data_IF_915466488557
#
_entry.id   IF_915466488557
#
_cell.length_a   1.000
_cell.length_b   1.000
_cell.length_c   1.000
_cell.angle_alpha   90.00
_cell.angle_beta   90.00
_cell.angle_gamma   90.00
#
_symmetry.space_group_name_H-M   'P 1'
#
loop_
_entity.id
_entity.type
_entity.pdbx_description
1 polymer ?
#
# COMPACT_ATOMS: atom_id res chain seq x y z
N UNK A 1 1.23 -7.82 -14.53
CA UNK A 1 1.05 -8.49 -13.24
C UNK A 1 2.07 -8.95 -12.73
N UNK A 2 2.63 -9.50 -13.66
CA UNK A 2 4.28 -10.08 -13.18
C UNK A 2 5.49 -9.59 -12.68
N UNK A 3 5.36 -8.45 -12.87
CA UNK A 3 6.47 -7.37 -12.13
C UNK A 3 5.79 -7.14 -10.93
N UNK A 4 4.48 -6.78 -10.58
CA UNK A 4 4.07 -7.04 -9.07
C UNK A 4 5.09 -8.57 -8.50
N UNK A 5 4.28 -9.60 -8.63
CA UNK A 5 4.56 -10.69 -8.22
C UNK A 5 6.41 -11.10 -8.23
N UNK A 6 7.23 -10.79 -8.97
CA UNK A 6 8.83 -10.19 -8.71
C UNK A 6 9.02 -9.80 -7.78
N UNK A 7 8.34 -8.33 -7.56
CA UNK A 7 8.25 -7.24 -6.69
C UNK A 7 8.37 -7.82 -5.25
N UNK A 8 6.88 -9.01 -4.84
CA UNK A 8 6.67 -9.50 -3.43
C UNK A 8 7.78 -10.82 -3.55
N UNK A 9 8.24 -11.47 -4.55
CA UNK A 9 9.21 -12.12 -4.14
C UNK A 9 10.27 -11.76 -3.63
N UNK A 10 11.41 -10.33 -4.60
CA UNK A 10 12.13 -9.67 -4.07
C UNK A 10 12.17 -9.29 -2.72
N UNK A 11 11.31 -8.92 -2.49
CA UNK A 11 10.96 -8.57 -0.69
C UNK A 11 11.03 -9.61 0.15
N UNK A 12 10.07 -10.68 -0.07
CA UNK A 12 10.56 -11.93 0.79
C UNK A 12 11.64 -12.45 0.94
N UNK A 13 13.07 -12.16 -0.30
CA UNK A 13 13.85 -12.52 0.01
C UNK A 13 15.17 -11.83 0.00
N UNK A 14 15.13 -10.61 0.68
CA UNK A 14 15.65 -9.17 1.22
C UNK A 14 15.68 -9.58 2.84
N UNK A 15 14.47 -10.25 3.78
CA UNK A 15 14.57 -10.15 4.64
C UNK A 15 14.68 -9.12 5.71
N UNK A 16 14.04 -7.67 4.87
CA UNK A 16 14.24 -7.11 5.62
C UNK A 16 13.23 -7.06 7.17
N UNK A 17 13.35 -5.93 8.07
CA UNK A 17 12.95 -5.80 9.00
C UNK A 17 11.14 -5.65 9.01
N UNK A 18 11.67 -4.98 8.03
CA UNK A 18 10.38 -3.56 7.59
C UNK A 18 9.78 -4.00 6.20
N UNK A 19 8.47 -4.03 5.85
CA UNK A 19 8.48 -3.12 4.68
C UNK A 19 7.67 -2.31 4.24
N UNK A 20 7.54 -1.53 3.43
CA UNK A 20 6.18 -0.43 3.31
C UNK A 20 6.29 -0.14 1.59
N UNK A 21 4.82 -0.93 1.89
CA UNK A 21 4.35 -0.74 0.46
C UNK A 21 3.03 0.26 0.28
N UNK A 22 3.26 1.45 -1.04
CA UNK A 22 2.32 2.10 -1.14
C UNK A 22 1.56 2.20 -2.63
N UNK A 23 0.22 2.90 -2.92
CA UNK A 23 -0.21 3.13 -4.24
C UNK A 23 0.55 4.50 -4.47
N UNK A 24 1.04 4.10 -5.92
CA UNK A 24 1.88 5.38 -6.54
C UNK A 24 0.59 6.84 -6.71
N UNK A 25 0.82 7.98 -5.80
CA UNK A 25 0.09 9.22 -6.25
C UNK A 25 0.69 10.19 -6.50
N UNK A 26 0.19 10.64 -8.15
CA UNK A 26 0.90 11.77 -8.92
C UNK A 26 0.88 12.75 -8.28
N UNK A 27 1.61 13.04 -7.95
CA UNK A 27 2.00 15.14 -7.30
C UNK A 27 2.06 16.10 -8.43
N UNK A 28 1.33 17.07 -7.73
CA UNK A 28 1.11 18.34 -8.52
C UNK A 28 2.76 19.31 -9.05
N UNK A 29 2.72 19.57 -10.01
CA UNK A 29 4.16 20.13 -10.71
C UNK A 29 5.10 18.94 -10.79
N UNK A 30 5.10 17.76 -10.66
CA UNK A 30 5.74 16.62 -11.42
C UNK A 30 5.58 16.45 -12.79
N UNK A 31 6.76 15.77 -13.23
CA UNK A 31 6.39 15.42 -14.81
C UNK A 31 5.41 14.24 -14.94
N UNK A 32 5.51 13.48 -14.60
CA UNK A 32 4.79 12.08 -14.31
C UNK A 32 3.05 12.59 -14.01
N UNK A 33 2.43 13.76 -13.20
CA UNK A 33 1.48 14.49 -13.05
C UNK A 33 1.67 15.76 -14.16
N UNK A 34 2.24 15.89 -15.15
CA UNK A 34 1.92 16.37 -16.33
C UNK A 34 1.62 15.69 -17.53
N UNK A 35 2.52 14.49 -17.87
CA UNK A 35 2.51 13.35 -18.46
C UNK A 35 0.71 12.86 -18.28
N UNK A 36 0.57 12.52 -17.26
CA UNK A 36 -0.61 12.03 -16.48
C UNK A 36 -1.72 13.07 -16.94
N UNK A 37 -2.09 14.21 -16.97
CA UNK A 37 -3.15 14.97 -17.43
C UNK A 37 -3.42 14.85 -18.96
N UNK A 38 -1.84 15.06 -19.70
CA UNK A 38 -1.61 15.38 -21.35
C UNK A 38 -2.76 13.38 -21.89
N UNK A 39 -2.11 12.77 -20.88
CA UNK A 39 -2.53 11.28 -21.70
C UNK A 39 -3.89 10.82 -21.31
N UNK A 40 -4.24 11.65 -20.35
CA UNK A 40 -5.87 11.07 -20.00
C UNK A 40 -5.95 10.69 -18.50
N UNK A 41 -5.08 9.98 -18.57
CA UNK A 41 -4.79 8.74 -17.32
C UNK A 41 -5.44 10.10 -16.21
N UNK A 42 -5.07 10.91 -16.10
CA UNK A 42 -5.88 11.67 -14.75
C UNK A 42 -6.72 13.04 -15.83
N UNK A 43 -7.65 12.65 -14.84
CA UNK A 43 -9.16 13.09 -16.04
C UNK A 43 -9.06 14.89 -15.61
N UNK A 44 -8.67 15.17 -14.57
CA UNK A 44 -8.83 16.82 -14.43
C UNK A 44 -7.71 17.40 -13.69
N UNK A 45 -7.14 18.49 -13.35
CA UNK A 45 -6.36 19.01 -12.33
C UNK A 45 -7.04 18.94 -10.73
N UNK A 46 -7.07 17.63 -10.37
CA UNK A 46 -7.49 17.71 -9.11
C UNK A 46 -6.80 18.45 -8.13
N UNK A 47 -5.77 18.42 -8.03
CA UNK A 47 -4.63 19.10 -7.11
C UNK A 47 -5.44 20.74 -7.59
N UNK A 48 -5.31 21.34 -8.51
CA UNK A 48 -5.84 22.46 -8.41
C UNK A 48 -6.90 22.81 -8.04
N UNK A 49 -7.84 21.66 -8.52
CA UNK A 49 -9.75 22.04 -7.67
C UNK A 49 -9.65 21.94 -6.48
N UNK A 50 -9.09 20.90 -5.64
CA UNK A 50 -8.85 20.88 -4.49
C UNK A 50 -7.94 22.27 -3.81
N UNK A 51 -7.14 22.90 -4.15
CA UNK A 51 -6.54 23.88 -4.00
C UNK A 51 -7.23 25.38 -3.88
N UNK A 52 -8.40 25.19 -4.75
CA UNK A 52 -9.47 26.64 -4.59
C UNK A 52 -10.25 26.18 -4.06
N UNK A 53 -10.61 25.12 -3.61
CA UNK A 53 -12.34 24.62 -2.99
C UNK A 53 -11.40 23.26 -2.04
N UNK A 54 -11.17 23.39 -1.06
CA UNK A 54 -10.74 21.76 -0.20
C UNK A 54 -12.08 21.38 0.27
N UNK A 55 -12.57 20.59 -0.20
CA UNK A 55 -13.09 19.56 0.17
C UNK A 55 -12.68 17.78 1.15
N UNK A 56 -13.49 17.75 2.65
CA UNK A 56 -13.17 16.43 3.06
C UNK A 56 -13.17 15.50 2.53
N UNK A 57 -13.69 15.10 1.26
CA UNK A 57 -13.48 14.06 0.73
C UNK A 57 -13.05 13.86 -0.23
N UNK A 58 -11.80 14.59 -0.33
CA UNK A 58 -10.93 14.69 -1.69
C UNK A 58 -10.27 13.28 -1.61
N UNK A 59 -10.00 12.43 -2.99
CA UNK A 59 -9.39 11.21 -2.84
C UNK A 59 -8.16 11.73 -4.09
N UNK A 60 -7.08 11.60 -3.71
CA UNK A 60 -6.14 11.55 -4.53
C UNK A 60 -6.02 10.30 -5.50
N UNK A 61 -4.99 11.44 -6.89
CA UNK A 61 -5.41 10.59 -8.50
C UNK A 61 -4.31 9.29 -7.57
N UNK A 62 -4.77 8.37 -8.72
CA UNK A 62 -3.66 7.41 -8.77
C UNK A 62 -3.35 6.94 -10.03
N UNK A 63 -2.67 6.22 -10.50
CA UNK A 63 -2.11 5.89 -12.17
C UNK A 63 -2.63 4.83 -12.68
N UNK A 64 -3.61 5.10 -13.41
CA UNK A 64 -5.01 4.21 -13.17
C UNK A 64 -4.75 3.29 -15.16
N UNK A 65 -3.55 3.61 -15.41
CA UNK A 65 -3.33 2.97 -17.06
C UNK A 65 -3.65 1.80 -17.09
N UNK A 66 -3.72 0.55 -16.10
CA UNK A 66 -3.57 -0.68 -16.38
C UNK A 66 -4.43 -1.47 -14.38
N UNK A 67 -4.71 -0.99 -13.69
CA UNK A 67 -5.27 -1.10 -12.51
C UNK A 67 -5.68 -0.52 -11.76
N UNK A 68 -7.41 -0.41 -11.89
CA UNK A 68 -8.03 0.18 -10.93
C UNK A 68 -7.81 0.68 -9.17
N UNK A 69 -7.93 1.53 -8.67
CA UNK A 69 -7.48 1.79 -6.88
C UNK A 69 -8.08 0.62 -6.42
N UNK A 70 -8.94 -0.06 -6.84
CA UNK A 70 -9.17 -1.47 -5.88
C UNK A 70 -8.33 -2.44 -6.34
N UNK A 71 -8.29 -2.81 -7.52
CA UNK A 71 -7.20 -3.98 -7.65
C UNK A 71 -5.64 -3.57 -6.99
N UNK A 72 -5.47 -2.53 -6.95
CA UNK A 72 -3.74 -2.24 -6.32
C UNK A 72 -4.17 -2.05 -4.91
N UNK A 73 -5.35 -1.73 -4.16
CA UNK A 73 -5.96 -2.00 -3.01
C UNK A 73 -5.28 -3.73 -2.76
N UNK A 74 -5.95 -4.22 -3.20
CA UNK A 74 -5.96 -5.42 -3.43
C UNK A 74 -4.69 -6.07 -3.17
N UNK A 75 -3.27 -5.91 -4.24
CA UNK A 75 -2.23 -6.08 -4.51
C UNK A 75 -1.46 -5.61 -3.20
N UNK A 76 -1.65 -4.23 -2.53
CA UNK A 76 -0.80 -4.14 -1.85
C UNK A 76 -1.61 -4.44 -0.42
N UNK A 77 -2.88 -5.42 -0.32
CA UNK A 77 -3.11 -6.47 0.86
C UNK A 77 -2.31 -7.71 0.85
N UNK A 78 -2.14 -8.02 -0.34
CA UNK A 78 -1.66 -9.39 -0.53
C UNK A 78 0.09 -9.08 -0.17
N UNK A 79 0.20 -8.19 -0.87
CA UNK A 79 2.04 -7.30 -0.22
C UNK A 79 2.19 -7.74 0.98
N UNK A 80 0.95 -6.67 1.92
CA UNK A 80 1.35 -7.19 3.24
C UNK A 80 1.32 -7.78 4.23
N UNK A 81 -0.16 -8.90 3.42
CA UNK A 81 0.21 -10.08 4.70
C UNK A 81 1.10 -11.48 3.73
N UNK A 82 1.48 -11.15 2.81
CA UNK A 82 2.72 -12.25 2.50
C UNK A 82 4.09 -11.88 2.70
N UNK A 83 4.41 -10.44 2.94
CA UNK A 83 5.40 -9.86 4.02
C UNK A 83 5.71 -10.47 5.30
N UNK A 84 4.65 -10.29 5.87
CA UNK A 84 4.14 -10.04 7.54
C UNK A 84 4.13 -11.18 8.31
N UNK A 85 3.49 -11.87 7.21
CA UNK A 85 2.74 -13.16 7.87
C UNK A 85 3.31 -14.80 7.79
N UNK A 86 4.46 -14.48 7.38
CA UNK A 86 5.66 -15.58 6.77
C UNK A 86 5.92 -16.11 7.82
N UNK A 87 5.77 -17.56 7.87
CA UNK A 87 6.04 -18.61 8.86
C UNK A 87 7.44 -18.16 9.36
N UNK A 88 8.20 -18.38 8.73
CA UNK A 88 9.89 -18.36 9.32
C UNK A 88 10.02 -16.65 10.39
N UNK A 89 9.33 -15.51 9.58
CA UNK A 89 9.09 -14.20 10.42
C UNK A 89 8.33 -14.39 11.82
N UNK A 90 7.18 -15.10 11.69
CA UNK A 90 6.73 -15.74 12.97
C UNK A 90 7.25 -16.32 13.75
N UNK A 91 7.74 -17.16 13.13
CA UNK A 91 8.37 -17.96 14.21
C UNK A 91 9.71 -17.26 15.27
N UNK A 92 10.53 -16.73 13.98
CA UNK A 92 11.51 -15.91 14.80
C UNK A 92 11.79 -14.51 15.46
N UNK A 93 10.30 -13.89 15.49
CA UNK A 93 9.04 -13.02 16.48
C UNK A 93 9.31 -13.86 17.53
N UNK A 94 8.82 -14.94 17.21
CA UNK A 94 7.91 -15.59 18.92
C UNK A 94 9.14 -15.99 19.72
N UNK A 95 9.92 -16.51 19.19
CA UNK A 95 11.92 -17.06 19.97
C UNK A 95 11.98 -16.07 20.82
N UNK A 96 11.88 -14.75 19.99
CA UNK A 96 12.69 -13.23 20.70
C UNK A 96 12.01 -12.53 21.54
N UNK A 97 10.52 -13.14 21.82
CA UNK A 97 10.00 -12.64 22.68
C UNK A 97 9.83 -12.74 24.08
N UNK A 98 10.36 -12.06 25.04
CA UNK A 98 11.05 -11.71 26.18
C UNK A 98 9.79 -11.25 27.59
N UNK A 99 8.61 -10.83 27.18
CA UNK A 99 7.49 -10.65 27.92
C UNK A 99 6.05 -10.85 27.44
N UNK A 100 4.97 -11.23 28.47
CA UNK A 100 3.91 -11.50 27.82
C UNK A 100 3.37 -9.74 27.34
N UNK A 101 3.57 -8.87 27.86
CA UNK A 101 3.01 -7.84 27.01
C UNK A 101 3.95 -7.35 26.14
N UNK A 102 5.27 -7.58 25.41
CA UNK A 102 5.48 -8.14 24.08
C UNK A 102 4.84 -8.91 23.09
N UNK A 103 4.20 -9.93 23.89
CA UNK A 103 3.51 -11.22 23.23
C UNK A 103 2.06 -10.90 22.41
N UNK A 104 1.46 -10.17 23.29
CA UNK A 104 0.08 -8.98 22.99
C UNK A 104 0.24 -8.05 22.05
N UNK A 105 1.49 -7.55 22.26
CA UNK A 105 1.30 -6.11 21.12
C UNK A 105 1.82 -6.97 19.98
N UNK A 106 2.69 -7.97 19.67
CA UNK A 106 3.00 -8.66 18.58
C UNK A 106 2.14 -9.24 18.00
N UNK A 107 0.97 -9.81 18.50
CA UNK A 107 -0.21 -10.59 18.30
C UNK A 107 -1.08 -9.54 18.01
N UNK A 108 -1.64 -8.65 18.45
CA UNK A 108 -2.51 -7.38 18.07
C UNK A 108 -2.14 -7.21 16.77
N UNK A 109 -0.77 -6.60 16.35
CA UNK A 109 -0.12 -6.15 15.15
C UNK A 109 -0.23 -7.10 14.14
N UNK A 110 0.30 -8.38 14.67
CA UNK A 110 -0.21 -9.31 13.31
C UNK A 110 -1.42 -9.55 12.70
N UNK A 111 -2.55 -10.00 13.52
CA UNK A 111 -3.82 -9.89 13.60
C UNK A 111 -4.81 -8.57 13.18
N UNK A 112 -4.32 -7.67 12.97
CA UNK A 112 -4.27 -6.42 12.17
C UNK A 112 -3.75 -6.34 10.81
N UNK A 113 -2.43 -7.10 10.31
CA UNK A 113 -2.22 -7.58 9.35
C UNK A 113 -3.14 -8.65 8.42
N UNK A 114 -3.30 -9.71 9.16
CA UNK A 114 -4.42 -10.59 8.97
C UNK A 114 -5.65 -10.36 8.25
N UNK A 115 -6.51 -9.52 9.35
CA UNK A 115 -7.56 -8.81 8.99
C UNK A 115 -7.60 -7.75 8.19
N UNK A 116 -6.40 -7.25 7.43
CA UNK A 116 -6.47 -6.02 6.94
C UNK A 116 -7.19 -6.38 5.87
N UNK A 117 -7.98 -4.88 5.19
CA UNK A 117 -8.88 -5.14 4.08
C UNK A 117 -8.68 -3.99 3.78
N UNK A 118 -9.39 -4.19 2.20
CA UNK A 118 -8.76 -3.30 1.24
C UNK A 118 -9.81 -1.98 1.62
N UNK A 119 -8.98 -0.67 1.50
CA UNK A 119 -9.91 0.53 2.12
C UNK A 119 -11.14 0.78 0.78
N UNK A 120 -12.40 0.94 0.88
CA UNK A 120 -13.48 1.01 0.30
C UNK A 120 -13.85 2.34 0.29
N UNK A 121 -13.02 3.34 1.14
CA UNK A 121 -13.58 4.93 1.32
C UNK A 121 -12.87 6.05 0.27
N UNK A 122 -12.08 5.23 -0.63
CA UNK A 122 -11.96 5.50 -1.85
C UNK A 122 -11.93 5.59 -3.23
N UNK A 123 -13.13 4.72 -3.45
CA UNK A 123 -14.09 4.18 -4.40
C UNK A 123 -14.90 5.27 -5.32
#
# INVERSE_FOLDING_TARGET
>A
MADMEETFRLMKRVKADYAHVTIFTPFPGTELYRDGLASGIIKKDCWREFAENPEDDFVPPHWGEYFTREELQELLVKAYQGFYLRPARIASILFNIRTPGEFFRKARAGLKVMFMKKDRSAA
#
